data_IF_905750948317
#
_entry.id   IF_905750948317
#
_cell.length_a   1.000
_cell.length_b   1.000
_cell.length_c   1.000
_cell.angle_alpha   90.00
_cell.angle_beta   90.00
_cell.angle_gamma   90.00
#
_symmetry.space_group_name_H-M   'P 1'
#
loop_
_entity.id
_entity.type
_entity.pdbx_description
1 polymer ?
#
# COMPACT_ATOMS: atom_id res chain seq x y z
N UNK A 1 10.49 -20.03 40.68
CA UNK A 1 10.37 -18.48 39.95
C UNK A 1 11.07 -18.61 38.21
N UNK A 2 11.98 -19.45 38.09
CA UNK A 2 12.39 -19.76 36.89
C UNK A 2 11.21 -20.49 35.97
N UNK A 3 10.51 -21.82 36.27
CA UNK A 3 9.32 -21.88 35.82
C UNK A 3 8.64 -20.80 35.06
N UNK A 4 7.96 -20.11 36.03
CA UNK A 4 7.45 -18.89 35.04
C UNK A 4 7.87 -18.20 34.34
N UNK A 5 9.35 -17.77 34.06
CA UNK A 5 10.02 -16.85 33.02
C UNK A 5 10.20 -18.33 31.91
N UNK A 6 10.02 -19.06 31.98
CA UNK A 6 10.27 -20.06 30.67
C UNK A 6 8.68 -20.42 30.35
N UNK A 7 7.86 -20.27 30.98
CA UNK A 7 6.86 -20.41 30.20
C UNK A 7 6.22 -18.59 29.62
N UNK A 8 6.84 -17.77 29.86
CA UNK A 8 5.96 -16.27 29.35
C UNK A 8 7.57 -15.94 28.31
N UNK A 9 8.76 -16.81 28.15
CA UNK A 9 9.74 -16.85 26.86
C UNK A 9 8.09 -18.05 25.85
N UNK A 10 7.94 -19.02 26.21
CA UNK A 10 7.50 -19.75 25.57
C UNK A 10 6.35 -18.93 24.58
N UNK A 11 5.57 -18.23 25.94
CA UNK A 11 4.30 -17.55 24.74
C UNK A 11 4.45 -16.76 24.15
N UNK A 12 5.46 -16.04 24.51
CA UNK A 12 6.12 -14.90 23.42
C UNK A 12 6.65 -15.37 22.08
N UNK A 13 6.99 -16.01 22.40
CA UNK A 13 8.07 -17.32 20.99
C UNK A 13 6.67 -17.58 20.33
N UNK A 14 5.36 -18.24 20.36
CA UNK A 14 4.00 -18.47 20.27
C UNK A 14 3.62 -17.20 19.52
N UNK A 15 3.27 -16.82 20.07
CA UNK A 15 2.93 -14.78 19.73
C UNK A 15 3.65 -14.35 18.36
N UNK A 16 4.84 -14.42 18.38
CA UNK A 16 5.75 -14.01 17.56
C UNK A 16 5.86 -14.85 16.50
N UNK A 17 5.40 -16.03 16.27
CA UNK A 17 5.56 -16.91 14.91
C UNK A 17 3.84 -16.83 13.98
N UNK A 18 2.94 -15.71 14.91
CA UNK A 18 1.79 -15.28 14.50
C UNK A 18 1.41 -14.08 13.39
N UNK A 19 2.18 -13.24 13.73
CA UNK A 19 2.81 -12.30 12.67
C UNK A 19 3.40 -11.88 11.09
N UNK A 20 4.03 -13.16 11.09
CA UNK A 20 5.02 -13.50 9.79
C UNK A 20 3.78 -13.77 8.54
N UNK A 21 2.75 -14.59 9.12
CA UNK A 21 1.47 -15.27 7.89
C UNK A 21 0.71 -14.32 7.39
N UNK A 22 0.59 -13.12 7.92
CA UNK A 22 -0.51 -12.28 6.90
C UNK A 22 -0.03 -11.45 5.95
N UNK A 23 1.39 -11.55 5.80
CA UNK A 23 1.77 -10.41 4.34
C UNK A 23 1.95 -11.50 3.29
N UNK A 24 2.25 -12.97 3.56
CA UNK A 24 1.74 -13.65 2.63
C UNK A 24 1.03 -14.32 1.98
N UNK A 25 0.00 -13.89 2.92
CA UNK A 25 -1.43 -14.94 2.28
C UNK A 25 -1.89 -13.43 1.57
N UNK A 26 -1.76 -12.32 1.81
CA UNK A 26 -1.99 -10.96 1.06
C UNK A 26 -1.52 -10.72 0.15
N UNK A 27 -0.22 -11.28 -0.14
CA UNK A 27 0.42 -11.11 -1.73
C UNK A 27 -0.27 -11.97 -2.64
N UNK A 28 -0.52 -13.17 -1.97
CA UNK A 28 -0.90 -14.46 -2.84
C UNK A 28 -2.24 -14.09 -3.84
N UNK A 29 -3.32 -13.55 -2.56
CA UNK A 29 -4.64 -13.13 -2.63
C UNK A 29 -4.10 -12.17 -3.86
N UNK A 30 -3.71 -10.87 -3.77
CA UNK A 30 -3.22 -9.69 -4.97
C UNK A 30 -3.09 -10.35 -6.39
N UNK A 31 -1.82 -11.32 -6.05
CA UNK A 31 -1.28 -11.92 -7.34
C UNK A 31 -2.85 -13.02 -7.80
N UNK A 32 -3.31 -13.63 -7.44
CA UNK A 32 -4.49 -14.38 -8.22
C UNK A 32 -5.71 -13.25 -8.50
N UNK A 33 -6.08 -12.38 -7.93
CA UNK A 33 -6.98 -11.34 -8.76
C UNK A 33 -6.31 -10.34 -9.45
N UNK A 34 -5.44 -10.23 -9.82
CA UNK A 34 -4.33 -9.07 -10.79
C UNK A 34 -4.06 -9.37 -11.58
N UNK A 35 -3.19 -10.57 -11.52
CA UNK A 35 -2.42 -11.18 -12.40
C UNK A 35 -3.82 -12.68 -13.30
N UNK A 36 -5.09 -13.13 -12.95
CA UNK A 36 -5.92 -14.02 -13.71
C UNK A 36 -5.38 -13.90 -15.15
N UNK A 37 -5.78 -12.87 -15.83
CA UNK A 37 -5.41 -13.22 -17.47
C UNK A 37 -4.12 -13.50 -17.77
N UNK A 38 -3.21 -12.59 -17.44
CA UNK A 38 -1.76 -12.53 -17.44
C UNK A 38 -1.63 -14.50 -17.23
N UNK A 39 -1.92 -15.15 -15.83
CA UNK A 39 -1.54 -16.69 -15.71
C UNK A 39 -2.42 -17.27 -16.75
N UNK A 40 -3.70 -17.38 -17.40
CA UNK A 40 -4.37 -17.43 -18.48
C UNK A 40 -3.58 -16.89 -19.93
N UNK A 41 -3.54 -16.52 -20.17
CA UNK A 41 -2.49 -16.08 -21.25
C UNK A 41 -1.04 -16.88 -21.47
N UNK A 42 -0.62 -16.66 -20.11
CA UNK A 42 0.94 -16.83 -20.35
C UNK A 42 1.59 -18.35 -19.64
N UNK A 43 0.87 -18.39 -18.64
CA UNK A 43 1.05 -19.37 -17.75
C UNK A 43 -0.05 -20.63 -17.87
N UNK A 44 -0.87 -20.89 -18.49
CA UNK A 44 -2.04 -21.77 -18.51
C UNK A 44 -1.51 -23.20 -17.95
N UNK A 45 -0.17 -23.65 -18.12
CA UNK A 45 -0.03 -25.04 -17.74
C UNK A 45 1.27 -25.03 -16.99
N UNK A 46 1.28 -23.79 -15.85
CA UNK A 46 2.51 -24.14 -15.25
C UNK A 46 1.83 -24.94 -13.80
N UNK A 47 2.22 -25.42 -13.07
CA UNK A 47 2.14 -25.97 -11.69
C UNK A 47 1.88 -25.33 -10.84
N UNK A 48 0.99 -25.77 -9.46
CA UNK A 48 1.07 -24.85 -8.22
C UNK A 48 1.95 -24.82 -7.88
N UNK A 49 2.34 -23.32 -7.15
CA UNK A 49 3.24 -22.69 -6.68
C UNK A 49 4.33 -22.48 -7.58
N UNK A 50 4.70 -22.09 -8.84
CA UNK A 50 5.58 -21.87 -9.82
C UNK A 50 5.14 -20.88 -10.82
N UNK A 51 3.32 -20.87 -10.63
CA UNK A 51 2.97 -19.65 -11.23
C UNK A 51 3.85 -17.99 -11.06
N UNK A 52 3.96 -17.42 -9.67
CA UNK A 52 4.77 -16.47 -9.60
C UNK A 52 5.75 -16.10 -10.31
N UNK A 53 7.05 -17.69 -10.81
CA UNK A 53 8.33 -17.78 -11.88
C UNK A 53 7.70 -17.39 -13.01
N UNK A 54 6.69 -17.83 -13.24
CA UNK A 54 6.17 -18.04 -14.66
C UNK A 54 6.05 -16.17 -14.83
N UNK A 55 5.07 -15.85 -14.28
CA UNK A 55 4.49 -14.44 -14.63
C UNK A 55 6.03 -13.50 -14.38
N UNK A 56 6.78 -13.79 -13.67
CA UNK A 56 7.92 -12.91 -13.80
C UNK A 56 9.00 -13.56 -14.75
N UNK A 57 9.07 -14.58 -15.45
CA UNK A 57 9.86 -14.18 -16.89
C UNK A 57 8.87 -13.75 -18.28
N UNK A 58 7.79 -13.03 -18.17
CA UNK A 58 7.06 -12.53 -18.50
C UNK A 58 7.00 -11.22 -18.40
N UNK A 59 7.58 -10.90 -17.08
CA UNK A 59 7.50 -9.59 -16.28
C UNK A 59 7.22 -7.64 -17.81
N UNK A 60 7.35 -8.57 -18.96
CA UNK A 60 7.50 -7.45 -19.85
C UNK A 60 6.23 -7.62 -20.75
N UNK A 61 5.34 -8.61 -21.12
CA UNK A 61 4.23 -8.51 -21.65
C UNK A 61 3.01 -8.78 -20.73
N UNK A 62 3.32 -9.34 -18.79
CA UNK A 62 2.30 -9.05 -18.62
C UNK A 62 1.68 -7.60 -18.34
N UNK A 63 0.28 -7.44 -17.88
CA UNK A 63 -0.21 -6.29 -17.33
C UNK A 63 0.32 -5.22 -16.60
N UNK A 64 0.30 -4.12 -16.22
CA UNK A 64 0.78 -3.00 -15.74
C UNK A 64 0.66 -3.24 -13.90
N UNK A 65 -0.93 -3.80 -13.97
CA UNK A 65 -1.66 -4.20 -12.54
C UNK A 65 -0.76 -5.23 -12.16
N UNK A 66 -0.19 -6.22 -12.73
CA UNK A 66 0.01 -7.82 -12.42
C UNK A 66 1.98 -7.35 -12.12
N UNK A 67 2.22 -6.99 -13.09
CA UNK A 67 3.89 -6.33 -12.79
C UNK A 67 3.71 -5.63 -11.50
N UNK A 68 3.35 -4.81 -11.26
CA UNK A 68 2.79 -4.08 -9.88
C UNK A 68 3.08 -4.99 -8.57
N UNK A 69 2.13 -5.77 -8.79
CA UNK A 69 2.14 -6.83 -7.85
C UNK A 69 2.88 -7.39 -7.36
N UNK A 70 4.09 -8.07 -8.68
CA UNK A 70 5.07 -8.98 -8.58
C UNK A 70 6.24 -8.59 -7.91
N UNK A 71 6.51 -6.94 -8.20
CA UNK A 71 7.83 -6.08 -7.92
C UNK A 71 7.56 -5.63 -6.16
N UNK A 72 6.54 -6.19 -5.75
CA UNK A 72 6.36 -5.83 -4.15
C UNK A 72 6.24 -4.14 -4.32
N UNK A 73 5.81 -3.07 -6.02
CA UNK A 73 5.40 -1.63 -5.43
C UNK A 73 4.23 -1.88 -4.97
N UNK A 74 3.82 -1.73 -3.76
CA UNK A 74 2.36 -1.98 -2.86
C UNK A 74 1.78 -0.55 -3.06
N UNK A 75 2.87 0.77 -3.19
CA UNK A 75 2.89 1.90 -3.41
C UNK A 75 1.92 2.36 -5.06
N UNK A 76 1.66 1.04 -5.75
CA UNK A 76 0.55 1.13 -7.09
C UNK A 76 -0.40 1.00 -7.33
N UNK A 77 -0.34 -0.30 -6.23
CA UNK A 77 -1.86 -1.21 -6.48
C UNK A 77 -2.50 -0.65 -5.64
N UNK A 78 -3.69 0.45 -6.21
CA UNK A 78 -4.66 0.45 -5.23
C UNK A 78 -5.57 -0.63 -5.24
N UNK A 79 -5.65 -0.86 -3.98
CA UNK A 79 -5.85 -2.41 -2.99
C UNK A 79 -7.64 -1.96 -3.50
N UNK A 80 -8.26 -2.78 -4.07
CA UNK A 80 -9.52 -2.37 -4.62
C UNK A 80 -10.03 -1.07 -5.17
N UNK A 81 -9.79 -0.91 -6.78
CA UNK A 81 -10.71 0.23 -7.46
C UNK A 81 -11.95 0.58 -7.22
N UNK A 82 -12.78 -0.24 -6.95
CA UNK A 82 -14.08 0.34 -6.38
C UNK A 82 -14.57 0.38 -5.52
N UNK A 83 -13.52 0.29 -3.91
CA UNK A 83 -13.59 0.48 -2.51
C UNK A 83 -13.16 1.99 -2.52
N UNK A 84 -12.58 3.10 -3.04
CA UNK A 84 -12.17 4.49 -2.44
C UNK A 84 -12.27 4.88 -3.66
N UNK A 85 -12.98 5.50 -4.96
CA UNK A 85 -13.00 6.01 -5.72
C UNK A 85 -13.42 7.49 -5.01
N UNK A 86 -14.47 7.19 -4.55
CA UNK A 86 -15.30 8.39 -4.12
C UNK A 86 -14.68 9.02 -2.80
N UNK A 87 -14.00 8.15 -2.00
CA UNK A 87 -13.15 8.34 -0.53
C UNK A 87 -12.09 9.23 -1.23
N UNK A 88 -10.95 8.79 -2.01
CA UNK A 88 -9.90 9.23 -2.87
C UNK A 88 -9.96 10.89 -3.15
N UNK A 89 -11.18 10.98 -3.76
CA UNK A 89 -11.86 12.29 -4.51
C UNK A 89 -12.30 13.62 -3.52
N UNK A 90 -12.93 13.17 -2.57
CA UNK A 90 -13.32 13.76 -1.43
C UNK A 90 -11.92 13.85 -0.57
N UNK A 91 -11.03 13.10 -0.06
CA UNK A 91 -10.29 13.52 0.20
C UNK A 91 -9.36 14.16 -0.48
N UNK A 92 -9.11 14.07 -1.89
CA UNK A 92 -8.05 15.31 -2.78
C UNK A 92 -8.49 16.48 -2.38
N UNK A 93 -9.90 16.80 -2.55
CA UNK A 93 -10.77 17.70 -2.74
C UNK A 93 -10.90 18.66 -1.49
N UNK A 94 -11.08 17.59 -0.38
CA UNK A 94 -11.32 18.36 1.38
C UNK A 94 -9.59 18.93 1.31
N UNK A 95 -8.68 18.42 1.09
CA UNK A 95 -6.93 18.69 0.84
C UNK A 95 -6.96 20.12 0.22
N UNK A 96 -7.29 19.96 -0.82
CA UNK A 96 -7.33 21.04 -2.19
C UNK A 96 -7.70 21.99 -1.34
N UNK A 97 -8.71 22.69 -0.94
CA UNK A 97 -10.09 23.35 0.32
C UNK A 97 -9.09 23.80 0.96
N UNK A 98 -9.06 22.91 1.96
CA UNK A 98 -8.59 23.25 3.56
C UNK A 98 -7.33 23.38 3.53
N UNK A 99 -6.48 23.47 2.62
CA UNK A 99 -4.59 23.44 2.56
C UNK A 99 -4.44 24.46 1.59
N UNK A 100 -5.68 25.40 0.73
CA UNK A 100 -5.23 25.89 -0.17
C UNK A 100 -4.04 27.46 0.14
N UNK A 101 -4.41 28.05 1.46
CA UNK A 101 -3.37 29.31 1.72
C UNK A 101 -1.82 28.59 2.22
N UNK A 102 -2.55 27.31 2.89
CA UNK A 102 -0.91 26.54 3.20
C UNK A 102 -0.32 26.64 2.07
N UNK A 103 -0.60 26.16 1.03
CA UNK A 103 0.12 25.56 0.33
C UNK A 103 0.48 26.56 -0.42
N UNK A 104 0.19 27.29 -0.73
CA UNK A 104 0.55 29.17 -1.17
C UNK A 104 1.55 29.73 -0.28
N UNK A 105 1.48 29.18 0.48
CA UNK A 105 2.55 30.34 1.64
C UNK A 105 3.92 29.46 1.88
N UNK A 106 3.69 27.65 1.82
CA UNK A 106 4.78 27.46 2.12
C UNK A 106 5.20 26.31 1.03
N UNK A 107 4.52 26.20 0.14
CA UNK A 107 4.76 25.08 -0.87
C UNK A 107 4.89 25.81 -2.00
N UNK A 108 5.15 27.17 -2.80
CA UNK A 108 4.99 28.16 -4.05
C UNK A 108 5.77 27.47 -4.83
N UNK A 109 7.00 26.38 -4.64
CA UNK A 109 8.03 25.95 -5.66
C UNK A 109 8.33 24.95 -5.51
N UNK A 110 7.37 23.81 -6.07
CA UNK A 110 7.77 22.35 -5.92
C UNK A 110 6.91 21.50 -6.78
N UNK A 111 8.08 21.23 -8.07
CA UNK A 111 7.73 20.65 -8.94
C UNK A 111 7.62 18.95 -8.89
N UNK A 112 6.36 18.56 -9.36
CA UNK A 112 5.84 17.19 -9.51
C UNK A 112 5.65 16.42 -8.34
N UNK A 113 4.54 16.42 -7.89
CA UNK A 113 4.02 15.12 -7.47
C UNK A 113 3.81 15.51 -5.51
N UNK A 114 4.37 15.93 -4.85
CA UNK A 114 4.00 15.74 -3.51
C UNK A 114 3.68 17.05 -2.65
N UNK A 115 2.84 17.82 -3.32
CA UNK A 115 2.31 18.47 -2.26
C UNK A 115 1.99 18.51 -1.09
N UNK A 116 1.03 17.05 -0.82
CA UNK A 116 1.12 16.24 0.80
C UNK A 116 1.90 16.75 1.28
N UNK A 117 3.00 16.11 1.06
CA UNK A 117 4.80 15.73 1.28
C UNK A 117 5.34 17.50 1.79
N UNK A 118 4.73 18.37 0.97
CA UNK A 118 5.62 19.71 1.64
C UNK A 118 4.24 20.32 2.71
N UNK A 119 3.18 20.04 2.63
CA UNK A 119 2.39 20.48 3.58
C UNK A 119 2.81 19.75 5.24
N UNK A 120 3.51 18.25 5.08
CA UNK A 120 4.01 17.12 5.93
C UNK A 120 4.56 17.88 6.70
N UNK A 121 5.93 18.59 6.27
CA UNK A 121 6.73 18.80 6.61
C UNK A 121 6.72 19.96 7.36
N UNK A 122 5.23 20.83 7.01
CA UNK A 122 5.13 22.30 7.84
C UNK A 122 3.72 22.23 8.84
N UNK A 123 3.80 20.72 9.18
CA UNK A 123 2.45 20.27 10.39
C UNK A 123 2.41 21.57 11.60
N UNK A 124 3.12 22.14 11.88
CA UNK A 124 3.57 22.90 13.08
C UNK A 124 3.16 24.31 12.04
N UNK A 125 3.19 24.83 11.00
CA UNK A 125 2.79 26.05 10.69
C UNK A 125 1.96 26.13 9.99
N UNK A 126 1.15 25.47 9.42
CA UNK A 126 0.36 25.45 8.48
C UNK A 126 -1.29 25.35 9.67
N UNK A 127 -2.34 25.65 9.02
CA UNK A 127 -3.53 25.70 9.96
C UNK A 127 -4.04 24.53 10.42
N UNK A 128 -4.56 24.94 11.33
CA UNK A 128 -5.44 23.15 11.82
C UNK A 128 -6.08 22.86 10.82
N UNK A 129 -6.87 23.56 10.46
CA UNK A 129 -8.06 22.50 9.05
C UNK A 129 -7.06 21.71 7.96
N UNK A 130 -6.13 22.50 7.67
CA UNK A 130 -5.40 22.11 6.55
C UNK A 130 -4.86 20.85 7.28
N UNK A 131 -4.21 20.51 8.76
CA UNK A 131 -3.97 19.66 9.34
C UNK A 131 -4.71 18.39 9.93
N UNK A 132 -5.85 18.51 9.90
CA UNK A 132 -6.56 17.47 10.27
C UNK A 132 -7.11 16.90 8.68
N UNK A 133 -7.23 17.71 7.65
CA UNK A 133 -7.49 16.93 6.24
C UNK A 133 -6.31 16.42 6.03
N UNK A 134 -4.76 16.77 6.47
CA UNK A 134 -3.64 15.40 6.55
C UNK A 134 -3.71 13.89 6.89
N UNK A 135 -4.82 14.03 8.36
CA UNK A 135 -4.93 12.99 8.66
C UNK A 135 -5.54 11.59 8.04
N UNK A 136 -4.82 10.40 7.78
CA UNK A 136 -5.53 9.68 7.31
C UNK A 136 -6.72 8.62 8.39
N UNK A 137 -8.06 8.56 7.99
CA UNK A 137 -9.03 7.70 8.92
C UNK A 137 -8.32 6.45 8.47
N UNK A 138 -8.21 5.88 9.97
CA UNK A 138 -7.57 4.56 10.08
C UNK A 138 -9.46 3.80 9.66
#
# INVERSE_FOLDING_TARGET
MFCFIRFLIILVIMVISLSAQTDRKKKGELIRKYCQNDREEFCKNVKYGSIIKCLKSHKDEISPNCKSILMGKESSVKSDPKKNEDYQKERGENIRKNCKNDKEKFCSNINYGSIILCLKRNLKDISSECRESLKRKK
#
